data_IF_151210811404
#
_entry.id   IF_151210811404
#
_cell.length_a   1.000
_cell.length_b   1.000
_cell.length_c   1.000
_cell.angle_alpha   90.00
_cell.angle_beta   90.00
_cell.angle_gamma   90.00
#
_symmetry.space_group_name_H-M   'P 1'
#
loop_
_entity.id
_entity.type
_entity.pdbx_description
1 polymer ?
#
# COMPACT_ATOMS: atom_id res chain seq x y z
N UNK A 1 28.73 35.30 46.50
CA UNK A 1 28.29 36.37 45.72
C UNK A 1 29.94 36.33 44.86
N UNK A 2 29.27 36.02 43.60
CA UNK A 2 29.99 36.12 42.10
C UNK A 2 28.58 36.77 41.45
N UNK A 3 28.39 37.50 40.53
CA UNK A 3 27.37 37.52 39.89
C UNK A 3 28.19 38.69 38.27
N UNK A 4 27.71 38.45 37.57
CA UNK A 4 28.37 39.12 36.08
C UNK A 4 30.04 39.29 35.70
N UNK A 5 30.57 39.35 34.66
CA UNK A 5 30.21 39.62 33.11
C UNK A 5 31.29 39.02 32.10
N UNK A 6 30.33 38.48 31.20
CA UNK A 6 31.28 38.77 29.78
C UNK A 6 30.39 38.68 28.52
N UNK A 7 30.36 39.74 27.65
CA UNK A 7 29.41 40.10 26.68
C UNK A 7 30.66 39.92 25.68
N UNK A 8 30.25 39.61 24.43
CA UNK A 8 31.16 39.30 23.09
C UNK A 8 30.09 39.40 21.64
N UNK A 9 30.70 40.79 21.69
CA UNK A 9 29.74 41.65 20.26
C UNK A 9 30.73 40.90 18.81
N UNK A 10 29.91 40.35 18.08
CA UNK A 10 30.91 39.67 16.17
C UNK A 10 30.35 39.37 15.50
N UNK A 11 29.75 39.96 15.02
CA UNK A 11 29.06 39.49 13.15
C UNK A 11 28.39 38.98 12.63
N UNK A 12 27.77 39.68 11.60
CA UNK A 12 26.97 38.75 10.99
C UNK A 12 27.17 37.83 10.29
N UNK A 13 26.62 36.52 9.43
CA UNK A 13 26.79 36.21 8.22
C UNK A 13 24.94 35.93 8.07
N UNK A 14 24.03 36.46 7.05
CA UNK A 14 23.44 35.75 7.06
C UNK A 14 23.46 35.44 5.22
N UNK A 15 23.87 34.33 5.23
CA UNK A 15 23.48 34.17 3.53
C UNK A 15 23.58 32.19 3.78
N UNK A 16 22.16 31.65 4.02
CA UNK A 16 21.76 30.23 3.14
C UNK A 16 20.41 30.40 3.41
N UNK A 17 19.86 30.69 2.34
CA UNK A 17 18.13 31.18 2.39
C UNK A 17 17.94 29.52 1.54
N UNK A 18 17.30 28.60 1.93
CA UNK A 18 16.12 27.75 1.38
C UNK A 18 16.80 26.47 1.40
N UNK A 19 17.38 25.83 2.46
CA UNK A 19 16.86 24.26 2.44
C UNK A 19 15.14 24.13 2.17
N UNK A 20 14.83 23.74 1.38
CA UNK A 20 13.34 22.54 1.53
C UNK A 20 13.43 21.81 2.57
N UNK A 21 12.16 22.19 3.46
CA UNK A 21 12.07 21.58 4.61
C UNK A 21 12.07 20.00 4.45
N UNK A 22 13.10 19.32 4.63
CA UNK A 22 12.67 17.50 4.21
C UNK A 22 11.68 17.01 5.22
N UNK A 23 10.58 16.40 4.60
CA UNK A 23 9.13 15.80 5.21
C UNK A 23 9.70 14.87 6.10
N UNK A 24 9.82 15.22 7.52
CA UNK A 24 9.76 14.49 8.71
C UNK A 24 9.30 13.43 8.39
N UNK A 25 9.49 12.31 8.65
CA UNK A 25 8.54 11.29 9.06
C UNK A 25 8.61 10.51 10.26
N UNK A 26 7.48 10.89 11.38
CA UNK A 26 7.78 10.29 12.58
C UNK A 26 6.50 9.02 12.21
N UNK A 27 7.33 8.18 13.74
CA UNK A 27 6.93 6.43 13.47
C UNK A 27 5.48 6.45 14.08
N UNK A 28 5.24 7.93 15.10
CA UNK A 28 3.62 7.74 15.63
C UNK A 28 3.78 9.45 15.32
N UNK A 29 2.06 9.77 15.21
CA UNK A 29 1.26 10.94 15.60
C UNK A 29 0.48 10.70 16.51
N UNK A 30 0.05 11.68 17.64
CA UNK A 30 -1.24 12.11 17.96
C UNK A 30 -1.28 13.35 18.66
N UNK A 31 -2.61 13.65 18.57
CA UNK A 31 -3.31 14.68 18.91
C UNK A 31 -4.74 14.24 20.25
N UNK A 32 -3.97 14.75 21.25
CA UNK A 32 -5.20 14.44 22.36
C UNK A 32 -5.88 15.68 22.61
N UNK A 33 -7.38 15.52 23.00
CA UNK A 33 -7.99 16.73 22.79
C UNK A 33 -8.22 17.28 21.78
N UNK A 34 -8.88 16.82 20.62
CA UNK A 34 -8.50 16.97 19.10
C UNK A 34 -10.09 17.76 18.78
N UNK A 35 -10.88 17.72 20.08
CA UNK A 35 -12.34 18.91 19.59
C UNK A 35 -11.30 20.42 19.57
N UNK A 36 -11.38 21.05 18.70
CA UNK A 36 -11.39 22.50 17.81
C UNK A 36 -12.60 22.73 18.33
N UNK A 37 -13.42 23.73 19.41
CA UNK A 37 -14.65 24.34 19.05
C UNK A 37 -15.08 25.34 18.01
N UNK A 38 -14.05 25.44 17.67
CA UNK A 38 -14.16 26.49 15.82
C UNK A 38 -13.82 25.65 14.44
N UNK A 39 -13.99 24.08 14.59
CA UNK A 39 -14.03 23.27 13.57
C UNK A 39 -14.50 22.66 12.97
N UNK A 40 -15.37 22.42 11.82
CA UNK A 40 -16.21 21.05 11.41
C UNK A 40 -15.70 19.93 10.97
N UNK A 41 -14.21 19.89 10.97
CA UNK A 41 -13.55 18.75 10.02
C UNK A 41 -12.74 19.14 11.18
N UNK A 42 -11.96 17.63 11.71
CA UNK A 42 -10.55 17.28 12.20
C UNK A 42 -9.85 16.40 11.29
N UNK A 43 -8.48 17.44 11.30
CA UNK A 43 -7.63 16.72 10.34
C UNK A 43 -6.44 16.40 10.14
N UNK A 44 -5.86 15.07 10.51
CA UNK A 44 -4.45 15.10 10.93
C UNK A 44 -3.62 14.36 9.71
N UNK A 45 -2.19 15.34 9.15
CA UNK A 45 -1.55 15.52 8.47
C UNK A 45 -0.79 13.91 8.55
N UNK A 46 -0.70 12.91 7.32
CA UNK A 46 0.11 11.75 7.40
C UNK A 46 1.45 12.25 6.35
N UNK A 47 2.49 12.58 6.76
CA UNK A 47 3.23 13.42 5.88
C UNK A 47 4.04 11.71 4.60
N UNK A 48 4.31 10.99 5.46
CA UNK A 48 4.68 9.83 4.64
C UNK A 48 3.99 8.79 4.02
N UNK A 49 2.56 9.06 4.30
CA UNK A 49 1.61 7.49 3.85
C UNK A 49 1.55 6.40 4.90
N UNK A 50 0.61 5.47 5.05
CA UNK A 50 0.48 4.56 5.67
C UNK A 50 1.07 3.12 4.91
N UNK A 51 1.88 2.31 5.90
CA UNK A 51 1.98 0.93 5.56
C UNK A 51 1.29 -0.29 5.94
N UNK A 52 1.77 -1.30 5.74
CA UNK A 52 1.02 -2.56 6.16
C UNK A 52 1.56 -2.85 8.03
N UNK A 53 0.85 -2.76 8.40
CA UNK A 53 0.90 -3.13 10.13
C UNK A 53 0.58 -1.26 10.94
N UNK A 54 0.90 -0.08 9.76
CA UNK A 54 -0.11 0.75 10.19
C UNK A 54 -1.26 0.87 10.79
N UNK A 55 -1.56 1.60 11.63
CA UNK A 55 -3.05 1.93 12.30
C UNK A 55 -2.87 3.27 12.93
N UNK A 56 -4.43 4.08 12.55
CA UNK A 56 -5.02 4.86 13.15
C UNK A 56 -6.00 4.69 14.19
N UNK A 57 -5.79 5.02 15.16
CA UNK A 57 -6.73 5.14 16.29
C UNK A 57 -7.11 6.11 16.80
N UNK A 58 -8.63 5.46 16.46
CA UNK A 58 -9.68 7.09 16.74
C UNK A 58 -10.81 7.02 18.78
N UNK A 59 -10.29 7.77 19.10
CA UNK A 59 -10.93 7.89 20.53
C UNK A 59 -12.59 9.32 20.44
N UNK A 60 -13.37 8.81 20.45
CA UNK A 60 -14.81 9.38 20.47
C UNK A 60 -15.85 9.31 21.03
N UNK A 61 -16.99 10.20 21.21
CA UNK A 61 -18.20 10.08 21.48
C UNK A 61 -19.35 10.16 20.61
N UNK A 62 -19.79 9.23 19.81
CA UNK A 62 -20.80 9.78 18.75
C UNK A 62 -21.98 10.50 19.76
N UNK A 63 -22.15 12.19 19.34
CA UNK A 63 -23.19 12.84 19.88
C UNK A 63 -24.26 13.85 19.00
N UNK A 64 -24.15 14.64 19.01
CA UNK A 64 -25.07 15.56 18.44
C UNK A 64 -27.05 15.03 17.89
N UNK A 65 -27.36 15.47 16.84
CA UNK A 65 -28.93 15.10 16.78
C UNK A 65 -28.94 14.00 16.18
N UNK A 66 -28.07 13.35 15.30
CA UNK A 66 -28.15 11.85 14.54
C UNK A 66 -27.13 11.19 15.35
N UNK A 67 -25.94 11.69 15.66
CA UNK A 67 -24.84 10.99 15.68
C UNK A 67 -24.19 10.22 14.85
N UNK A 68 -24.07 10.96 13.74
CA UNK A 68 -23.78 10.01 12.27
C UNK A 68 -22.28 10.99 11.96
N UNK A 69 -21.28 10.09 11.96
CA UNK A 69 -19.69 10.48 11.36
C UNK A 69 -19.34 9.74 10.77
N UNK A 70 -18.16 10.57 10.02
CA UNK A 70 -16.91 9.77 8.96
C UNK A 70 -15.55 10.04 9.37
N UNK A 71 -15.04 9.08 8.70
CA UNK A 71 -13.72 9.24 8.26
C UNK A 71 -13.18 8.70 7.52
N UNK A 72 -12.68 10.15 6.74
CA UNK A 72 -11.76 10.22 5.20
C UNK A 72 -10.07 9.81 4.95
N UNK A 73 -9.99 8.96 4.94
CA UNK A 73 -8.19 9.07 4.24
C UNK A 73 -7.95 9.24 3.20
N UNK A 74 -7.29 10.33 3.31
CA UNK A 74 -7.42 11.33 1.63
C UNK A 74 -6.06 11.43 0.98
N UNK A 75 -6.05 11.20 -0.02
CA UNK A 75 -4.53 11.62 -1.26
C UNK A 75 -3.95 12.98 -0.98
N UNK A 76 -2.82 13.33 -1.64
CA UNK A 76 -2.14 14.40 -1.57
C UNK A 76 -2.59 14.78 -2.93
N UNK A 77 -3.33 16.18 -3.03
CA UNK A 77 -3.97 16.96 -4.46
C UNK A 77 -2.80 16.97 -5.22
N UNK A 78 -3.00 16.48 -6.62
CA UNK A 78 -1.87 16.83 -7.71
C UNK A 78 -2.30 17.94 -8.49
N UNK A 79 -0.90 18.52 -8.91
CA UNK A 79 -1.19 20.15 -9.89
C UNK A 79 -2.12 19.85 -10.63
N UNK A 80 -3.15 20.61 -10.63
CA UNK A 80 -4.16 20.70 -11.48
C UNK A 80 -5.48 19.37 -11.33
N UNK A 81 -5.65 18.95 -10.37
CA UNK A 81 -6.77 18.57 -9.70
C UNK A 81 -6.91 19.10 -8.11
N UNK A 82 -7.60 20.18 -8.10
CA UNK A 82 -8.27 20.54 -6.94
C UNK A 82 -8.70 19.23 -5.56
N UNK A 83 -9.89 18.01 -5.92
CA UNK A 83 -10.00 17.36 -5.16
C UNK A 83 -9.27 16.28 -5.07
N UNK A 84 -8.49 15.78 -3.56
CA UNK A 84 -7.12 14.78 -3.60
C UNK A 84 -8.44 13.45 -3.45
N UNK A 85 -8.00 12.57 -3.96
CA UNK A 85 -8.75 10.97 -3.96
C UNK A 85 -9.04 10.66 -2.67
N UNK A 86 -9.72 10.20 -2.17
CA UNK A 86 -10.35 9.34 -1.38
C UNK A 86 -9.96 7.65 -1.20
N UNK A 87 -9.14 7.30 -0.43
CA UNK A 87 -8.35 6.11 -0.39
C UNK A 87 -9.36 5.20 0.40
N UNK A 88 -10.33 5.70 1.66
CA UNK A 88 -11.28 5.17 2.42
C UNK A 88 -11.93 6.20 2.57
N UNK A 89 -12.97 6.04 2.85
CA UNK A 89 -14.49 6.77 2.82
C UNK A 89 -15.20 5.90 3.97
N UNK A 90 -15.34 6.20 5.30
CA UNK A 90 -15.48 4.93 6.42
C UNK A 90 -16.71 6.26 7.04
N UNK A 91 -18.17 5.89 6.66
CA UNK A 91 -19.24 6.89 7.09
C UNK A 91 -20.28 5.61 8.28
N UNK A 92 -21.03 6.17 8.98
CA UNK A 92 -21.38 5.67 10.16
C UNK A 92 -22.62 6.53 10.12
N UNK A 93 -23.82 5.62 10.16
CA UNK A 93 -24.72 6.17 10.47
C UNK A 93 -25.94 5.25 11.11
N UNK A 94 -26.03 6.56 12.45
CA UNK A 94 -26.76 5.55 13.61
C UNK A 94 -28.16 5.58 13.21
N UNK A 95 -29.24 6.06 12.42
CA UNK A 95 -30.46 5.98 11.85
C UNK A 95 -30.42 5.62 10.84
N UNK A 96 -29.53 5.06 10.27
CA UNK A 96 -29.86 4.39 8.92
C UNK A 96 -29.51 5.01 7.78
N UNK A 97 -30.46 5.45 6.45
CA UNK A 97 -30.49 5.37 5.20
C UNK A 97 -31.72 4.97 4.25
N UNK A 98 -32.25 5.74 3.49
CA UNK A 98 -33.26 5.01 2.71
C UNK A 98 -33.21 3.64 2.30
N UNK A 99 -31.87 3.29 2.14
CA UNK A 99 -32.02 2.04 1.93
C UNK A 99 -31.98 0.65 2.77
N UNK A 100 -31.34 1.30 4.15
CA UNK A 100 -30.68 0.17 5.40
C UNK A 100 -31.43 1.47 6.12
N UNK A 101 -32.83 1.02 6.74
CA UNK A 101 -33.40 1.44 7.63
C UNK A 101 -32.68 1.12 9.15
N UNK A 102 -32.41 0.46 9.63
CA UNK A 102 -31.15 0.26 10.33
C UNK A 102 -29.80 0.97 10.69
N UNK A 103 -29.16 1.16 11.31
CA UNK A 103 -27.70 1.45 11.71
C UNK A 103 -26.79 0.92 10.65
N UNK A 104 -26.27 1.71 9.91
CA UNK A 104 -25.06 1.04 8.68
C UNK A 104 -23.49 1.47 9.40
N UNK A 105 -22.67 0.93 8.46
CA UNK A 105 -21.77 1.75 7.80
C UNK A 105 -21.52 1.09 6.53
N UNK A 106 -20.96 2.36 5.80
CA UNK A 106 -20.89 2.29 4.17
C UNK A 106 -18.80 2.87 4.41
N UNK A 107 -18.61 2.02 3.45
CA UNK A 107 -17.36 2.10 2.93
C UNK A 107 -17.49 2.12 1.47
N UNK A 108 -16.74 3.15 1.09
CA UNK A 108 -16.05 3.24 -0.44
C UNK A 108 -14.81 4.13 -0.55
N UNK A 109 -14.34 4.37 -1.79
CA UNK A 109 -13.46 5.17 -2.17
C UNK A 109 -14.01 6.26 -2.96
N UNK A 110 -13.14 7.10 -3.62
CA UNK A 110 -13.49 7.94 -4.88
C UNK A 110 -12.42 8.71 -5.48
N UNK A 111 -12.20 9.11 -6.49
CA UNK A 111 -11.61 9.94 -7.49
C UNK A 111 -12.24 10.50 -8.11
N UNK A 112 -11.07 11.37 -9.27
CA UNK A 112 -11.48 12.55 -9.76
C UNK A 112 -11.74 11.53 -11.38
N UNK A 113 -11.11 10.61 -11.46
CA UNK A 113 -11.59 9.74 -12.41
C UNK A 113 -12.72 8.84 -12.82
N UNK A 114 -13.39 8.37 -11.90
CA UNK A 114 -14.07 7.35 -11.48
C UNK A 114 -15.12 7.93 -10.72
N UNK A 115 -15.32 8.92 -9.77
CA UNK A 115 -15.99 9.32 -8.76
C UNK A 115 -16.59 8.16 -7.87
N UNK A 116 -17.63 8.61 -6.91
CA UNK A 116 -17.98 7.38 -5.76
C UNK A 116 -17.82 5.91 -6.49
N UNK A 117 -16.98 5.08 -6.18
CA UNK A 117 -17.28 3.30 -6.57
C UNK A 117 -18.31 2.82 -5.84
N UNK A 118 -18.37 1.21 -5.81
CA UNK A 118 -19.44 0.51 -5.32
C UNK A 118 -19.26 0.90 -3.74
N UNK A 119 -20.69 0.81 -3.27
CA UNK A 119 -20.39 0.95 -1.62
C UNK A 119 -20.57 -0.29 -1.37
N UNK A 120 -19.52 -0.25 -0.34
CA UNK A 120 -19.65 -1.64 0.97
C UNK A 120 -20.71 -1.45 2.30
N UNK A 121 -21.69 -2.52 2.34
CA UNK A 121 -22.31 -1.68 3.33
C UNK A 121 -22.02 -2.94 4.14
N UNK A 122 -21.91 -2.62 5.71
CA UNK A 122 -22.46 -3.82 7.25
C UNK A 122 -23.03 -3.08 7.74
N UNK A 123 -24.18 -3.91 8.70
CA UNK A 123 -24.32 -5.18 8.11
C UNK A 123 -24.91 -5.92 6.90
N UNK A 124 -24.21 -6.45 5.92
CA UNK A 124 -24.53 -6.95 4.68
C UNK A 124 -25.84 -7.19 4.93
N UNK A 125 -26.00 -6.58 3.30
CA UNK A 125 -27.83 -6.81 2.94
C UNK A 125 -28.32 -8.02 2.69
N UNK A 126 -27.41 -8.97 2.19
CA UNK A 126 -27.37 -10.74 2.12
C UNK A 126 -26.14 -11.39 3.34
N UNK A 127 -26.84 -12.30 3.84
CA UNK A 127 -25.79 -12.80 4.82
C UNK A 127 -24.87 -14.09 3.84
N UNK A 128 -24.83 -14.49 2.84
CA UNK A 128 -24.51 -15.49 2.08
C UNK A 128 -23.36 -14.82 1.38
N UNK A 129 -23.01 -13.59 1.49
CA UNK A 129 -22.07 -12.66 0.47
C UNK A 129 -21.06 -11.73 1.38
N UNK A 130 -20.82 -12.74 2.51
CA UNK A 130 -19.31 -12.12 3.06
C UNK A 130 -18.06 -12.28 2.45
N UNK A 131 -17.67 -11.77 1.41
CA UNK A 131 -15.83 -11.44 0.73
C UNK A 131 -15.60 -11.66 2.25
N UNK A 132 -13.68 -11.95 1.94
CA UNK A 132 -12.95 -12.16 2.92
C UNK A 132 -11.60 -11.11 2.34
N UNK A 133 -10.99 -10.51 3.30
CA UNK A 133 -10.11 -9.75 2.81
C UNK A 133 -8.96 -9.76 4.07
N UNK A 134 -7.59 -9.99 4.02
CA UNK A 134 -6.81 -10.60 4.52
C UNK A 134 -7.70 -11.72 5.92
N UNK A 135 -7.89 -12.53 5.36
CA UNK A 135 -8.30 -13.53 5.89
C UNK A 135 -10.51 -13.47 6.87
N UNK A 136 -9.74 -12.29 6.82
CA UNK A 136 -10.92 -11.67 7.76
C UNK A 136 -12.19 -11.53 6.85
N UNK A 137 -13.67 -11.99 7.68
CA UNK A 137 -14.99 -11.54 7.02
C UNK A 137 -14.98 -9.54 6.66
N UNK A 138 -15.38 -9.71 5.60
CA UNK A 138 -15.76 -7.89 5.18
C UNK A 138 -16.64 -7.45 6.08
N UNK A 139 -17.41 -8.02 6.51
CA UNK A 139 -18.62 -7.19 7.88
C UNK A 139 -18.46 -8.74 8.83
N UNK A 140 -18.52 -8.16 10.04
CA UNK A 140 -18.91 -8.61 11.30
C UNK A 140 -20.21 -9.77 10.97
N UNK A 141 -19.88 -11.13 11.20
CA UNK A 141 -21.07 -12.15 11.23
C UNK A 141 -22.31 -11.79 12.32
N UNK A 142 -23.66 -11.38 12.27
CA UNK A 142 -24.96 -11.12 12.91
C UNK A 142 -24.71 -12.61 13.39
N UNK A 143 -24.52 -12.42 15.20
CA UNK A 143 -24.24 -13.79 15.81
C UNK A 143 -26.03 -13.59 16.36
N UNK A 144 -26.59 -14.93 15.95
CA UNK A 144 -27.68 -15.23 16.35
C UNK A 144 -27.57 -16.56 17.09
N UNK A 145 -28.05 -15.93 18.98
CA UNK A 145 -27.88 -16.62 20.08
C UNK A 145 -28.82 -18.03 19.99
N UNK A 146 -28.26 -18.96 19.58
CA UNK A 146 -28.75 -20.37 19.76
C UNK A 146 -27.43 -21.41 20.24
N UNK A 147 -27.83 -21.41 21.37
CA UNK A 147 -27.11 -22.18 22.67
C UNK A 147 -27.95 -23.53 22.18
N UNK A 148 -28.16 -24.33 21.24
CA UNK A 148 -29.26 -25.65 21.23
C UNK A 148 -27.83 -26.46 21.83
N UNK A 149 -27.84 -26.44 23.23
CA UNK A 149 -27.33 -28.15 23.71
C UNK A 149 -28.21 -29.54 23.57
N UNK A 150 -27.55 -30.24 22.50
CA UNK A 150 -28.08 -31.20 22.18
C UNK A 150 -28.89 -32.15 23.02
N UNK A 151 -29.84 -32.32 23.64
CA UNK A 151 -30.93 -33.62 23.79
C UNK A 151 -31.87 -34.05 23.00
N UNK A 152 -31.48 -35.25 22.77
CA UNK A 152 -32.31 -35.67 22.25
C UNK A 152 -33.70 -36.08 22.38
N UNK A 153 -35.17 -36.53 21.82
CA UNK A 153 -36.30 -36.21 21.83
C UNK A 153 -37.12 -37.18 22.27
N UNK A 154 -38.10 -36.75 23.10
CA UNK A 154 -39.22 -37.45 23.39
C UNK A 154 -40.35 -36.40 23.17
N UNK A 155 -41.22 -36.65 22.18
CA UNK A 155 -42.59 -36.48 21.90
C UNK A 155 -43.71 -35.61 22.73
N UNK A 156 -44.31 -35.40 21.85
CA UNK A 156 -45.90 -34.90 21.95
C UNK A 156 -46.17 -33.07 22.45
N UNK A 157 -46.27 -32.54 20.89
CA UNK A 157 -47.99 -31.65 20.82
C UNK A 157 -48.50 -30.85 22.24
N UNK A 158 -48.23 -29.49 21.38
CA UNK A 158 -48.68 -28.50 22.24
C UNK A 158 -48.25 -26.93 21.23
N UNK A 159 -49.21 -26.16 20.76
CA UNK A 159 -48.91 -25.06 19.94
C UNK A 159 -48.09 -24.10 20.00
N UNK A 160 -47.15 -23.75 19.36
CA UNK A 160 -46.24 -22.79 19.82
C UNK A 160 -46.64 -21.44 19.01
N UNK A 161 -47.14 -20.70 19.70
CA UNK A 161 -46.98 -18.83 19.30
C UNK A 161 -46.17 -18.78 18.13
N UNK A 162 -46.12 -18.10 17.60
CA UNK A 162 -44.92 -17.30 16.33
C UNK A 162 -44.51 -16.59 17.10
N UNK A 163 -43.22 -16.34 18.22
CA UNK A 163 -42.78 -15.65 18.64
C UNK A 163 -41.86 -15.25 17.83
N UNK A 164 -41.85 -14.18 17.46
CA UNK A 164 -40.77 -12.92 16.17
C UNK A 164 -39.93 -12.90 17.38
N UNK A 165 -38.61 -13.63 16.93
CA UNK A 165 -37.08 -13.59 17.24
C UNK A 165 -36.73 -12.72 16.89
N UNK A 166 -36.44 -11.67 17.27
CA UNK A 166 -35.90 -9.90 17.32
C UNK A 166 -33.80 -10.60 17.59
N UNK A 167 -33.90 -10.93 16.14
CA UNK A 167 -32.49 -10.86 16.47
C UNK A 167 -31.42 -9.43 16.56
N UNK A 168 -31.06 -9.21 17.95
CA UNK A 168 -30.49 -8.09 18.10
C UNK A 168 -29.23 -8.06 17.10
N UNK A 169 -29.18 -7.26 15.92
CA UNK A 169 -28.26 -6.70 15.26
C UNK A 169 -27.17 -6.25 16.41
N UNK A 170 -26.15 -6.72 16.59
CA UNK A 170 -24.82 -5.93 17.17
C UNK A 170 -24.49 -4.50 16.31
N UNK A 171 -24.37 -3.69 16.42
CA UNK A 171 -23.77 -2.52 15.84
C UNK A 171 -22.66 -1.58 16.86
N UNK A 172 -21.82 -1.39 16.12
CA UNK A 172 -20.40 -1.09 17.57
C UNK A 172 -20.33 0.45 17.98
N UNK A 173 -21.34 0.99 17.49
CA UNK A 173 -21.39 2.78 17.70
C UNK A 173 -22.75 2.97 18.29
N UNK A 174 -22.54 3.46 19.55
CA UNK A 174 -23.66 4.03 20.35
C UNK A 174 -23.88 5.29 20.36
N UNK A 175 -24.90 5.86 20.41
CA UNK A 175 -25.12 7.72 20.30
C UNK A 175 -24.81 8.11 22.22
N UNK A 176 -24.05 8.82 22.45
CA UNK A 176 -23.54 9.19 23.64
C UNK A 176 -23.06 8.41 24.38
N UNK A 177 -22.34 7.41 23.87
CA UNK A 177 -21.37 6.11 24.46
C UNK A 177 -19.74 6.17 23.86
N UNK A 178 -18.71 6.01 24.99
CA UNK A 178 -17.60 6.18 24.07
C UNK A 178 -17.27 4.68 23.33
N UNK A 179 -16.28 4.91 22.24
CA UNK A 179 -15.45 3.91 21.95
C UNK A 179 -14.36 4.33 21.22
N UNK A 180 -13.39 2.72 21.10
CA UNK A 180 -11.81 3.17 20.62
C UNK A 180 -12.03 1.93 19.06
N UNK A 181 -12.23 3.19 17.94
CA UNK A 181 -11.80 2.63 16.76
C UNK A 181 -10.72 2.82 16.30
N UNK A 182 -10.32 1.34 15.97
CA UNK A 182 -8.95 1.36 15.25
C UNK A 182 -8.68 0.76 13.47
N UNK A 183 -8.41 1.67 12.72
CA UNK A 183 -8.71 1.08 11.60
C UNK A 183 -6.49 0.86 11.28
N UNK A 184 -6.56 -0.53 10.91
CA UNK A 184 -5.14 -1.03 10.60
C UNK A 184 -5.32 -1.42 9.27
N UNK A 185 -4.08 -1.12 8.57
CA UNK A 185 -3.97 -1.73 6.99
C UNK A 185 -2.78 -2.93 7.30
N UNK A 186 -3.76 -3.79 6.57
CA UNK A 186 -3.23 -5.32 6.10
C UNK A 186 -2.26 -5.38 4.68
N UNK A 187 -2.46 -6.35 4.23
CA UNK A 187 -1.57 -6.81 2.37
C UNK A 187 -2.86 -6.75 1.77
N UNK A 188 -4.44 -6.78 1.68
CA UNK A 188 -5.14 -6.72 0.95
C UNK A 188 -6.35 -5.45 1.46
N UNK A 189 -5.96 -4.94 2.18
CA UNK A 189 -7.03 -4.60 3.00
C UNK A 189 -6.90 -3.30 4.15
N UNK A 190 -7.81 -2.89 4.51
CA UNK A 190 -7.87 -2.03 5.90
C UNK A 190 -9.12 -2.41 6.41
N UNK A 191 -8.32 -3.02 7.60
CA UNK A 191 -9.25 -3.90 8.96
C UNK A 191 -9.72 -2.66 10.39
N UNK A 192 -11.12 -2.15 10.09
CA UNK A 192 -11.95 -1.65 11.34
C UNK A 192 -11.91 -2.11 12.32
N UNK A 193 -11.55 -2.52 13.60
CA UNK A 193 -11.79 -2.97 14.73
C UNK A 193 -12.65 -1.94 15.96
N UNK A 194 -13.40 -1.82 16.74
CA UNK A 194 -14.17 -1.45 17.26
C UNK A 194 -14.55 -1.79 19.13
N UNK A 195 -13.44 -1.48 19.79
CA UNK A 195 -13.71 -1.77 21.17
C UNK A 195 -12.70 -3.22 21.53
N UNK A 196 -12.12 -3.13 20.45
CA UNK A 196 -10.74 -4.74 20.00
C UNK A 196 -11.32 -6.36 19.79
N UNK A 197 -12.83 -5.60 19.09
CA UNK A 197 -13.52 -6.25 18.45
C UNK A 197 -13.61 -6.02 16.97
N UNK A 198 -13.43 -6.90 15.97
CA UNK A 198 -13.35 -6.57 14.40
C UNK A 198 -14.39 -6.85 14.00
N UNK A 199 -14.99 -5.09 13.20
CA UNK A 199 -16.25 -4.91 12.63
C UNK A 199 -16.21 -5.05 10.95
N UNK A 200 -15.13 -4.37 10.38
CA UNK A 200 -15.23 -4.10 9.17
C UNK A 200 -13.77 -4.17 8.27
N UNK A 201 -13.86 -5.64 7.35
CA UNK A 201 -12.54 -5.32 6.13
C UNK A 201 -12.92 -4.72 4.93
N UNK A 202 -12.15 -3.74 4.52
CA UNK A 202 -12.37 -3.42 3.06
C UNK A 202 -11.42 -3.60 2.26
N UNK A 203 -11.41 -4.13 1.28
CA UNK A 203 -10.46 -4.60 0.46
C UNK A 203 -10.09 -3.33 -0.65
N UNK A 204 -8.55 -3.46 -0.64
CA UNK A 204 -8.09 -2.34 -1.42
C UNK A 204 -8.55 -2.29 -2.69
N UNK A 205 -8.41 -1.07 -3.28
CA UNK A 205 -9.33 -0.98 -4.75
C UNK A 205 -8.11 -0.23 -5.49
N UNK A 206 -8.15 -0.97 -7.18
CA UNK A 206 -6.75 -0.71 -7.93
C UNK A 206 -6.66 0.76 -8.23
N UNK A 207 -5.43 1.05 -7.78
CA UNK A 207 -4.84 2.56 -7.72
C UNK A 207 -4.76 3.18 -6.41
N UNK A 208 -5.68 2.94 -5.39
CA UNK A 208 -5.43 3.58 -3.81
C UNK A 208 -4.92 2.89 -3.15
N UNK A 209 -3.57 3.16 -2.95
CA UNK A 209 -2.81 2.28 -1.51
C UNK A 209 -2.45 2.70 -0.75
N UNK A 210 -2.54 2.36 0.30
CA UNK A 210 -2.37 2.64 1.45
C UNK A 210 -1.45 4.57 1.74
N UNK A 211 -0.27 4.17 1.06
CA UNK A 211 0.74 4.77 0.71
C UNK A 211 0.59 6.17 0.59
N UNK A 212 -0.35 6.00 -0.37
CA UNK A 212 -1.04 7.93 -0.90
C UNK A 212 -1.59 8.52 0.23
N UNK A 213 -1.99 8.06 1.31
CA UNK A 213 -3.02 8.62 2.52
C UNK A 213 -2.02 9.92 2.83
N UNK A 214 -2.30 11.48 2.65
CA UNK A 214 -1.50 12.18 3.26
C UNK A 214 -2.18 12.68 4.53
N UNK A 215 -3.56 12.63 4.81
CA UNK A 215 -4.53 13.21 5.68
C UNK A 215 -5.60 12.69 6.44
N UNK A 216 -5.83 12.24 7.10
CA UNK A 216 -6.87 11.61 8.13
C UNK A 216 -8.00 12.77 8.38
N UNK A 217 -8.93 12.92 7.74
CA UNK A 217 -9.99 13.67 7.62
C UNK A 217 -11.51 13.06 8.92
N UNK A 218 -11.58 13.29 9.74
CA UNK A 218 -12.77 13.20 10.30
C UNK A 218 -13.73 14.27 10.59
N UNK A 219 -15.06 14.08 10.29
CA UNK A 219 -16.21 15.08 10.76
C UNK A 219 -17.70 14.53 11.16
N UNK A 220 -18.65 15.30 11.36
CA UNK A 220 -20.06 14.60 11.48
C UNK A 220 -19.79 15.05 13.21
N UNK A 221 -21.44 14.64 13.65
CA UNK A 221 -22.04 14.63 14.74
C UNK A 221 -20.57 13.53 16.27
N UNK A 222 -19.71 14.33 16.04
CA UNK A 222 -18.71 13.67 16.64
C UNK A 222 -17.69 14.27 17.89
N UNK A 223 -17.76 13.73 19.19
CA UNK A 223 -16.96 14.68 20.23
C UNK A 223 -16.07 13.78 20.07
N UNK A 224 -14.48 14.18 19.26
CA UNK A 224 -13.45 13.70 19.18
C UNK A 224 -12.60 13.87 20.65
N UNK A 225 -12.25 12.67 20.91
CA UNK A 225 -10.92 12.69 22.74
C UNK A 225 -10.20 13.03 21.87
N UNK A 226 -9.41 12.00 20.86
CA UNK A 226 -7.95 11.39 20.90
C UNK A 226 -7.90 10.80 19.02
N UNK A 227 -6.57 10.81 18.55
CA UNK A 227 -6.25 10.48 17.41
C UNK A 227 -4.83 10.15 17.79
N UNK A 228 -4.64 8.48 17.28
CA UNK A 228 -3.16 8.43 17.58
C UNK A 228 -3.29 7.42 16.14
N UNK A 229 -1.91 7.78 15.27
CA UNK A 229 -1.21 7.58 14.39
C UNK A 229 -0.35 6.29 15.01
N UNK A 230 -0.06 5.12 14.57
CA UNK A 230 1.24 4.86 14.93
C UNK A 230 1.74 3.46 13.89
N UNK A 231 3.03 2.91 14.20
CA UNK A 231 4.03 2.20 13.18
C UNK A 231 3.25 2.64 11.99
N UNK A 232 4.13 4.07 11.46
CA UNK A 232 4.28 4.81 10.27
C UNK A 232 5.53 4.54 10.07
N UNK A 233 5.50 4.66 8.34
CA UNK A 233 7.36 4.68 7.80
C UNK A 233 7.96 5.70 8.50
N UNK A 234 8.96 5.22 8.97
CA UNK A 234 9.91 6.16 8.92
C UNK A 234 11.04 6.96 8.27
N UNK A 235 11.78 7.98 8.48
CA UNK A 235 12.90 8.52 7.40
C UNK A 235 13.89 7.43 7.73
N UNK A 236 13.93 6.71 8.87
CA UNK A 236 14.97 5.85 8.98
C UNK A 236 14.92 4.37 8.25
N UNK A 237 13.82 4.27 7.87
CA UNK A 237 13.26 2.64 7.22
C UNK A 237 13.94 3.73 5.46
N UNK A 238 13.68 4.57 5.06
CA UNK A 238 14.69 4.71 4.24
C UNK A 238 16.11 4.89 4.32
N UNK A 239 16.51 4.89 5.70
CA UNK A 239 18.23 4.92 6.09
C UNK A 239 18.69 3.01 6.88
N UNK A 240 18.01 2.24 5.90
CA UNK A 240 18.38 0.85 5.43
C UNK A 240 19.88 1.18 4.53
N UNK A 241 20.87 1.85 5.61
CA UNK A 241 22.28 2.25 4.47
C UNK A 241 23.01 0.73 5.01
N UNK A 242 22.33 -0.61 5.05
CA UNK A 242 23.54 -1.22 4.05
C UNK A 242 24.21 -0.38 2.23
N UNK A 243 25.64 -0.24 2.51
CA UNK A 243 26.54 0.08 1.91
C UNK A 243 25.92 -0.46 0.55
N UNK A 244 25.09 0.61 -0.20
CA UNK A 244 24.06 -0.13 -1.27
C UNK A 244 25.30 -0.31 -2.42
N UNK A 245 26.33 0.72 -2.39
CA UNK A 245 27.61 0.71 -3.34
C UNK A 245 28.25 -0.70 -3.08
N UNK A 246 28.12 -1.57 -1.59
CA UNK A 246 28.66 -3.28 -1.17
C UNK A 246 27.67 -4.36 -1.75
N UNK A 247 26.22 -3.42 -2.43
CA UNK A 247 25.12 -4.40 -2.94
C UNK A 247 24.73 -3.62 -4.56
N UNK A 248 25.82 -3.13 -4.95
CA UNK A 248 25.80 -3.18 -6.79
C UNK A 248 25.92 -4.42 -7.10
N UNK A 249 25.36 -4.72 -8.15
CA UNK A 249 25.47 -5.52 -9.09
C UNK A 249 27.47 -5.85 -9.63
N UNK A 250 27.74 -6.87 -9.74
CA UNK A 250 29.45 -7.11 -10.47
C UNK A 250 29.08 -6.44 -11.27
N UNK A 251 30.47 -5.35 -11.58
CA UNK A 251 30.25 -4.99 -12.89
C UNK A 251 30.95 -5.35 -13.98
N UNK A 252 29.92 -5.28 -15.19
CA UNK A 252 30.41 -6.19 -16.14
C UNK A 252 31.48 -6.35 -17.20
N UNK A 253 32.75 -6.85 -17.26
CA UNK A 253 34.09 -6.73 -18.12
C UNK A 253 33.66 -5.57 -19.13
N UNK A 254 34.50 -4.40 -19.44
CA UNK A 254 34.36 -4.09 -20.28
C UNK A 254 34.91 -4.45 -21.58
N UNK A 255 36.14 -5.32 -21.51
CA UNK A 255 36.88 -6.28 -22.30
C UNK A 255 35.79 -6.73 -23.60
N UNK A 256 34.57 -7.11 -23.26
CA UNK A 256 33.72 -8.09 -24.68
C UNK A 256 32.56 -6.51 -24.80
N UNK A 257 32.36 -6.05 -26.19
CA UNK A 257 30.97 -5.45 -25.82
C UNK A 257 30.01 -6.44 -25.46
N UNK A 258 28.90 -5.72 -25.22
CA UNK A 258 27.15 -6.45 -25.17
C UNK A 258 26.91 -6.20 -26.13
N UNK A 259 26.39 -7.28 -26.98
CA UNK A 259 25.47 -6.98 -28.04
C UNK A 259 23.82 -6.78 -27.03
N UNK A 260 23.15 -7.44 -26.23
CA UNK A 260 21.94 -7.44 -25.86
C UNK A 260 22.34 -7.40 -24.34
N UNK A 261 21.42 -6.55 -23.69
CA UNK A 261 21.43 -6.62 -22.12
C UNK A 261 19.96 -6.85 -21.60
N UNK A 262 19.61 -7.61 -20.98
CA UNK A 262 18.63 -7.74 -20.29
C UNK A 262 18.31 -7.42 -18.42
N UNK A 263 17.27 -6.92 -18.86
CA UNK A 263 17.04 -6.73 -17.55
C UNK A 263 15.46 -7.80 -17.10
N UNK A 264 15.69 -8.08 -15.79
CA UNK A 264 14.78 -8.53 -15.63
C UNK A 264 13.93 -8.18 -14.19
N UNK A 265 12.17 -8.57 -14.41
CA UNK A 265 11.99 -8.01 -12.87
C UNK A 265 11.20 -9.11 -11.83
N UNK A 266 11.99 -9.70 -10.94
CA UNK A 266 10.98 -10.01 -10.06
C UNK A 266 11.14 -9.65 -9.00
N UNK A 267 10.19 -9.95 -7.85
CA UNK A 267 10.24 -9.19 -6.93
C UNK A 267 11.48 -10.15 -5.58
N UNK A 268 11.66 -9.14 -4.86
CA UNK A 268 12.45 -9.44 -3.62
C UNK A 268 12.30 -10.70 -3.17
N UNK A 269 10.91 -11.55 -2.99
CA UNK A 269 10.48 -12.81 -2.33
C UNK A 269 10.65 -13.77 -2.99
N UNK A 270 10.92 -13.33 -4.72
CA UNK A 270 10.79 -14.43 -5.05
C UNK A 270 12.25 -15.36 -5.90
N UNK A 271 13.21 -15.62 -4.66
CA UNK A 271 13.98 -16.20 -5.15
C UNK A 271 14.18 -17.85 -5.59
N UNK A 272 13.06 -18.44 -5.40
CA UNK A 272 13.05 -19.83 -6.52
C UNK A 272 12.44 -19.39 -8.08
N UNK A 273 12.31 -18.71 -8.25
CA UNK A 273 12.05 -17.68 -9.54
C UNK A 273 13.16 -17.40 -10.41
N UNK A 274 13.95 -16.92 -9.32
CA UNK A 274 14.98 -15.81 -10.09
C UNK A 274 16.18 -17.19 -10.67
N UNK A 275 16.42 -18.28 -9.21
CA UNK A 275 17.06 -19.94 -9.41
C UNK A 275 16.63 -20.30 -10.68
N UNK A 276 15.53 -20.67 -10.95
CA UNK A 276 14.74 -21.47 -12.28
C UNK A 276 15.22 -20.69 -13.34
N UNK A 277 15.67 -19.32 -13.24
CA UNK A 277 15.45 -18.63 -14.81
C UNK A 277 17.42 -18.65 -14.61
N UNK A 278 18.12 -18.77 -13.29
CA UNK A 278 19.32 -18.90 -13.80
C UNK A 278 20.14 -20.78 -14.45
N UNK A 279 19.33 -21.73 -13.47
CA UNK A 279 19.26 -22.83 -13.98
C UNK A 279 18.92 -23.18 -15.77
N UNK A 280 17.55 -22.57 -16.03
CA UNK A 280 17.43 -22.74 -17.59
C UNK A 280 17.78 -21.87 -18.09
N UNK A 281 17.26 -20.65 -18.49
CA UNK A 281 17.46 -20.34 -20.14
C UNK A 281 18.93 -18.70 -20.08
N UNK A 282 18.82 -18.32 -18.66
CA UNK A 282 20.32 -18.13 -18.39
C UNK A 282 21.71 -19.25 -19.22
N UNK A 283 21.50 -20.40 -18.98
CA UNK A 283 22.55 -20.84 -19.49
C UNK A 283 22.98 -21.13 -21.07
N UNK A 284 22.06 -20.24 -21.77
CA UNK A 284 22.43 -20.30 -22.98
C UNK A 284 23.96 -19.91 -23.15
N UNK A 285 24.22 -20.64 -24.26
CA UNK A 285 25.85 -20.29 -24.69
C UNK A 285 26.08 -18.16 -24.83
N UNK A 286 25.21 -17.82 -25.46
CA UNK A 286 25.09 -16.78 -25.64
C UNK A 286 25.10 -15.24 -24.59
N UNK A 287 24.66 -15.99 -23.20
CA UNK A 287 25.03 -15.47 -22.04
C UNK A 287 25.88 -15.54 -21.10
N UNK A 288 26.46 -17.27 -20.98
CA UNK A 288 27.90 -17.70 -20.93
C UNK A 288 29.22 -16.79 -21.68
N UNK A 289 29.32 -16.65 -22.34
CA UNK A 289 30.21 -16.08 -23.63
C UNK A 289 30.02 -14.73 -23.17
N UNK A 290 29.23 -13.91 -22.46
CA UNK A 290 29.03 -12.66 -22.18
C UNK A 290 28.32 -11.94 -23.69
N UNK A 291 27.87 -12.35 -24.78
CA UNK A 291 27.59 -11.68 -25.45
C UNK A 291 26.11 -10.77 -25.46
N UNK A 292 25.23 -11.93 -24.59
CA UNK A 292 23.88 -11.38 -23.60
C UNK A 292 24.55 -11.07 -21.92
N UNK A 293 23.87 -10.20 -21.47
CA UNK A 293 24.42 -9.70 -20.25
C UNK A 293 22.92 -9.73 -19.57
N UNK A 294 22.24 -10.45 -18.23
CA UNK A 294 21.70 -10.52 -17.75
C UNK A 294 21.75 -9.72 -16.56
N UNK A 295 20.74 -9.38 -16.01
CA UNK A 295 20.66 -8.70 -14.17
C UNK A 295 19.22 -8.81 -14.31
N UNK A 296 19.06 -9.07 -12.56
CA UNK A 296 17.85 -9.13 -11.63
C UNK A 296 17.65 -7.36 -11.10
N UNK A 297 16.46 -6.60 -11.55
CA UNK A 297 16.49 -5.49 -11.08
C UNK A 297 15.47 -5.61 -10.36
N UNK A 298 15.85 -5.54 -8.92
CA UNK A 298 14.74 -6.25 -7.83
C UNK A 298 14.93 -4.84 -6.39
N UNK A 299 13.60 -4.32 -6.29
CA UNK A 299 13.68 -3.94 -5.47
C UNK A 299 13.62 -4.05 -3.96
N UNK A 300 13.62 -3.34 -2.34
CA UNK A 300 13.53 -3.82 -1.53
C UNK A 300 12.14 -4.55 -1.40
N UNK A 301 12.11 -5.12 0.05
CA UNK A 301 10.84 -5.88 0.51
C UNK A 301 10.82 -5.04 1.89
N UNK A 302 9.21 -5.04 2.51
CA UNK A 302 8.89 -4.31 3.77
C UNK A 302 9.33 -5.34 4.50
N UNK A 303 9.34 -6.58 4.56
CA UNK A 303 10.13 -7.22 5.61
C UNK A 303 11.59 -7.54 5.49
N UNK A 304 12.45 -7.07 6.51
CA UNK A 304 13.75 -7.36 6.59
C UNK A 304 14.07 -8.48 7.03
N UNK A 305 13.57 -9.63 7.32
CA UNK A 305 14.44 -10.79 6.65
C UNK A 305 14.85 -10.93 5.35
N UNK A 306 13.62 -11.36 4.52
CA UNK A 306 13.71 -11.19 2.83
C UNK A 306 14.78 -10.47 2.35
N UNK A 307 15.05 -9.01 2.92
CA UNK A 307 15.86 -7.83 2.21
C UNK A 307 17.03 -8.94 2.83
N UNK A 308 17.71 -9.06 4.13
CA UNK A 308 18.92 -9.47 4.62
C UNK A 308 18.88 -11.01 3.54
N UNK A 309 18.33 -11.80 3.44
CA UNK A 309 18.21 -13.27 2.55
C UNK A 309 18.55 -12.59 0.90
N UNK A 310 17.90 -11.50 0.65
CA UNK A 310 18.10 -10.76 -0.68
C UNK A 310 19.76 -10.62 -0.74
N UNK A 311 20.55 -9.97 0.33
CA UNK A 311 21.13 -9.25 0.73
C UNK A 311 22.66 -10.54 0.46
N UNK A 312 22.23 -11.97 0.78
CA UNK A 312 23.12 -12.42 0.88
C UNK A 312 22.88 -13.24 -0.71
N UNK A 313 21.88 -13.11 -1.26
CA UNK A 313 21.84 -13.78 -3.07
C UNK A 313 22.58 -12.72 -3.42
N UNK A 314 22.24 -11.30 -3.50
CA UNK A 314 23.28 -10.80 -4.28
C UNK A 314 24.38 -10.68 -4.39
N UNK A 315 25.01 -10.94 -3.03
CA UNK A 315 26.64 -11.18 -2.59
C UNK A 315 27.22 -12.09 -3.44
N UNK A 316 26.15 -13.87 -3.42
CA UNK A 316 26.62 -14.90 -3.88
C UNK A 316 26.30 -14.87 -5.26
N UNK A 317 25.57 -14.77 -5.71
CA UNK A 317 25.46 -14.62 -7.47
C UNK A 317 26.18 -13.22 -8.62
N UNK A 318 26.29 -12.36 -8.03
CA UNK A 318 26.43 -11.12 -8.36
C UNK A 318 25.59 -10.46 -9.71
N UNK A 319 24.66 -10.49 -9.60
CA UNK A 319 23.58 -10.60 -10.86
C UNK A 319 22.30 -9.80 -10.57
N UNK A 320 22.20 -9.54 -9.35
CA UNK A 320 21.42 -8.46 -8.76
C UNK A 320 21.78 -7.07 -8.56
N UNK A 321 21.18 -5.97 -9.63
CA UNK A 321 21.07 -4.79 -8.77
C UNK A 321 19.95 -4.41 -8.37
N UNK A 322 20.05 -4.12 -7.37
CA UNK A 322 19.19 -3.58 -6.11
C UNK A 322 18.72 -2.23 -6.34
N UNK A 323 17.50 -1.85 -6.46
CA UNK A 323 16.78 -0.61 -7.05
C UNK A 323 16.65 0.24 -4.84
N UNK A 324 17.29 1.73 -4.69
CA UNK A 324 17.33 1.90 -3.76
C UNK A 324 15.28 2.53 -3.36
N UNK A 325 14.78 1.58 -3.25
CA UNK A 325 13.26 1.46 -3.00
C UNK A 325 12.35 0.09 -2.83
N UNK A 326 11.19 0.43 -2.27
CA UNK A 326 10.28 -0.69 -1.23
C UNK A 326 9.72 -1.01 -2.93
N UNK A 327 9.73 -2.42 -3.10
CA UNK A 327 8.87 -2.82 -4.61
C UNK A 327 7.74 -2.89 -4.46
N UNK A 328 7.16 -2.19 -5.33
CA UNK A 328 5.95 -1.81 -5.60
C UNK A 328 5.58 -1.74 -7.01
N UNK A 329 4.03 -2.44 -7.40
CA UNK A 329 3.66 -2.38 -8.89
C UNK A 329 4.00 -0.96 -9.09
N UNK A 330 2.99 0.04 -8.63
CA UNK A 330 3.60 1.44 -9.12
C UNK A 330 4.78 1.63 -9.54
N UNK A 331 5.51 1.06 -8.87
CA UNK A 331 6.95 1.44 -9.40
C UNK A 331 7.86 0.51 -10.35
N UNK A 332 6.99 -0.03 -11.14
CA UNK A 332 7.80 -0.65 -12.32
C UNK A 332 8.01 0.05 -13.61
N UNK A 333 7.39 1.15 -13.60
CA UNK A 333 7.72 2.60 -14.44
C UNK A 333 9.32 3.04 -14.33
N UNK A 334 9.30 2.96 -12.93
CA UNK A 334 11.14 3.85 -12.56
C UNK A 334 11.85 2.54 -12.70
N UNK A 335 11.32 0.79 -12.60
CA UNK A 335 12.41 -0.33 -12.83
C UNK A 335 12.77 -0.56 -14.27
N UNK A 336 11.43 0.22 -15.28
CA UNK A 336 11.72 0.20 -16.70
C UNK A 336 13.15 0.96 -16.89
N UNK A 337 12.33 2.56 -16.39
CA UNK A 337 13.68 3.64 -16.62
C UNK A 337 15.26 3.21 -15.80
N UNK A 338 15.42 2.37 -14.71
CA UNK A 338 16.53 1.48 -14.81
C UNK A 338 17.18 0.72 -15.47
N UNK A 339 16.62 -0.33 -16.40
CA UNK A 339 16.75 -1.16 -16.86
C UNK A 339 17.17 -0.11 -18.38
N UNK A 340 17.12 0.91 -18.80
CA UNK A 340 17.04 1.67 -19.77
C UNK A 340 18.41 2.30 -19.58
N UNK A 341 18.28 2.76 -18.47
CA UNK A 341 19.41 3.75 -18.17
C UNK A 341 20.79 3.04 -17.82
N UNK A 342 20.55 1.83 -17.55
CA UNK A 342 21.88 0.85 -16.61
C UNK A 342 21.86 -0.07 -18.06
N UNK A 343 20.78 -0.35 -18.70
CA UNK A 343 21.52 -1.13 -20.32
C UNK A 343 22.25 -0.10 -21.13
N UNK A 344 21.90 1.23 -21.44
CA UNK A 344 22.79 2.35 -22.23
C UNK A 344 24.16 2.84 -21.67
N UNK A 345 23.82 3.54 -20.76
CA UNK A 345 24.62 4.50 -19.63
C UNK A 345 25.95 3.48 -18.95
N UNK A 346 25.87 2.35 -18.16
CA UNK A 346 26.72 1.43 -17.66
C UNK A 346 26.89 0.83 -18.20
N UNK A 347 26.27 -0.34 -18.85
CA UNK A 347 26.91 -1.66 -19.78
C UNK A 347 26.79 -1.26 -20.95
N UNK A 348 26.28 -0.12 -21.92
CA UNK A 348 26.37 0.34 -23.37
C UNK A 348 26.16 -0.69 -24.83
N UNK A 349 25.35 -1.31 -24.10
CA UNK A 349 24.68 -2.62 -24.59
C UNK A 349 24.46 -1.84 -26.01
N UNK A 350 24.33 -2.70 -27.46
CA UNK A 350 23.67 -2.28 -28.68
C UNK A 350 22.34 -2.35 -28.56
N UNK A 351 21.52 -3.17 -27.97
CA UNK A 351 20.41 -3.94 -27.31
C UNK A 351 19.78 -3.61 -26.16
N UNK A 352 18.51 -3.54 -25.71
CA UNK A 352 18.08 -3.30 -24.12
C UNK A 352 16.78 -4.22 -24.62
N UNK A 353 16.45 -5.22 -23.24
CA UNK A 353 15.14 -6.03 -23.11
C UNK A 353 14.81 -5.94 -21.96
N UNK A 354 13.50 -5.60 -21.78
CA UNK A 354 12.94 -6.13 -20.32
C UNK A 354 12.40 -7.39 -20.19
N UNK A 355 11.88 -8.26 -19.86
CA UNK A 355 11.38 -9.38 -19.13
C UNK A 355 10.79 -9.78 -17.46
N UNK A 356 10.01 -10.12 -17.70
CA UNK A 356 9.46 -10.61 -16.31
C UNK A 356 9.97 -12.19 -15.44
N UNK A 357 9.89 -11.99 -13.96
CA UNK A 357 10.31 -13.60 -13.64
C UNK A 357 9.68 -14.68 -13.93
N UNK A 358 8.49 -14.49 -14.58
CA UNK A 358 7.62 -15.78 -14.87
C UNK A 358 7.69 -15.57 -16.44
N UNK A 359 9.00 -15.36 -17.38
CA UNK A 359 9.19 -15.71 -19.22
C UNK A 359 10.06 -16.28 -19.27
N UNK A 360 9.86 -17.28 -20.39
CA UNK A 360 10.93 -18.44 -20.53
C UNK A 360 11.26 -17.28 -21.97
N UNK A 361 12.63 -17.45 -22.27
CA UNK A 361 13.33 -16.77 -23.36
C UNK A 361 14.43 -18.16 -24.05
N UNK A 362 13.79 -17.73 -25.46
CA UNK A 362 14.47 -18.53 -26.29
C UNK A 362 15.90 -17.01 -26.81
N UNK A 363 16.88 -17.09 -25.75
CA UNK A 363 17.85 -16.22 -26.40
C UNK A 363 18.66 -16.12 -27.29
N UNK A 364 18.83 -17.57 -28.15
CA UNK A 364 19.70 -17.50 -29.00
C UNK A 364 18.80 -17.05 -30.69
N UNK A 365 17.66 -17.61 -30.52
CA UNK A 365 16.62 -16.99 -31.55
C UNK A 365 16.27 -15.56 -31.48
N UNK A 366 16.38 -14.92 -30.11
CA UNK A 366 16.92 -13.51 -29.97
C UNK A 366 17.82 -12.96 -30.40
N UNK A 367 18.60 -12.96 -30.37
CA UNK A 367 20.02 -12.62 -31.10
C UNK A 367 19.84 -13.04 -32.08
N UNK A 368 19.83 -14.08 -32.89
CA UNK A 368 19.85 -14.31 -34.22
C UNK A 368 18.81 -13.46 -34.81
N UNK A 369 17.59 -12.90 -34.37
CA UNK A 369 16.52 -11.87 -34.90
C UNK A 369 17.55 -10.69 -35.23
N UNK A 370 18.03 -10.39 -34.41
CA UNK A 370 18.65 -8.67 -33.85
C UNK A 370 19.58 -8.88 -34.63
N UNK A 371 20.18 -9.71 -35.04
CA UNK A 371 21.64 -9.87 -35.96
C UNK A 371 21.09 -9.64 -37.53
N UNK A 372 19.72 -9.98 -37.85
CA UNK A 372 19.42 -9.60 -38.93
C UNK A 372 18.69 -8.92 -39.56
N UNK A 373 18.23 -7.73 -38.41
CA UNK A 373 17.86 -5.98 -38.64
C UNK A 373 18.84 -5.58 -39.08
N UNK A 374 18.49 -4.72 -39.71
CA UNK A 374 19.56 -3.69 -40.29
C UNK A 374 18.82 -2.46 -39.71
N UNK A 375 19.84 -1.88 -38.95
CA UNK A 375 18.80 -0.50 -37.97
C UNK A 375 19.28 0.85 -39.11
N UNK A 376 18.68 1.41 -39.83
CA UNK A 376 18.77 2.47 -39.97
C UNK A 376 17.99 4.06 -39.12
N UNK A 377 17.30 3.31 -37.60
CA UNK A 377 16.47 4.19 -37.02
C UNK A 377 16.46 3.41 -35.74
N UNK A 378 16.01 4.30 -34.61
CA UNK A 378 15.37 3.49 -33.67
C UNK A 378 14.67 1.85 -33.72
N UNK A 379 14.91 0.96 -32.93
CA UNK A 379 14.07 -0.32 -32.72
C UNK A 379 13.40 -0.39 -31.38
N UNK A 380 11.90 -0.24 -31.69
CA UNK A 380 11.45 -0.74 -30.66
C UNK A 380 10.58 -2.50 -31.24
N UNK A 381 10.58 -3.84 -30.42
CA UNK A 381 10.48 -5.31 -31.09
C UNK A 381 9.50 -5.86 -29.68
N UNK A 382 8.42 -6.22 -30.08
CA UNK A 382 7.54 -7.00 -29.38
C UNK A 382 6.33 -7.29 -30.24
N UNK A 383 5.39 -7.89 -29.44
CA UNK A 383 4.14 -7.52 -28.68
C UNK A 383 3.83 -6.57 -28.79
N UNK A 384 3.11 -5.53 -30.01
CA UNK A 384 2.91 -4.35 -29.84
C UNK A 384 1.10 -3.53 -29.67
N UNK A 385 0.36 -3.14 -29.11
CA UNK A 385 -1.03 -3.46 -29.29
C UNK A 385 -1.34 -1.54 -29.58
N UNK A 386 -1.71 -1.48 -30.74
CA UNK A 386 -2.18 0.12 -31.06
C UNK A 386 -3.77 0.24 -30.34
N UNK A 387 -4.22 1.35 -30.17
CA UNK A 387 -5.44 2.11 -29.39
C UNK A 387 -5.95 1.15 -28.09
N UNK A 388 -5.17 0.78 -27.11
CA UNK A 388 -5.36 0.54 -25.73
C UNK A 388 -5.46 1.61 -25.60
N UNK A 389 -6.50 1.32 -24.37
CA UNK A 389 -7.20 2.43 -23.49
C UNK A 389 -6.65 1.75 -21.70
N UNK A 390 -6.96 2.69 -20.91
CA UNK A 390 -7.14 2.34 -19.80
C UNK A 390 -7.80 1.00 -19.34
N UNK A 391 -8.23 0.73 -18.20
CA UNK A 391 -9.15 -0.14 -17.90
C UNK A 391 -9.98 0.27 -17.07
N UNK A 392 -11.14 0.94 -17.20
CA UNK A 392 -12.00 1.25 -16.62
C UNK A 392 -12.88 0.40 -15.96
N UNK A 393 -12.35 -0.25 -14.89
CA UNK A 393 -14.11 -1.08 -14.29
C UNK A 393 -14.11 -0.56 -12.67
#
# INVERSE_FOLDING_TARGET
MALVQEKKLGYANDNSSKKAKEKQCPHFLNKMNATEPDKCDYKLRIPCGLTQGSSITIIGIPNGLLGDFRIDLTGEALPGEPDPPIILHYNVRLHGDKMTEDPVIVQNTWTIAHDWGEEDRCPPSTPDKNRKVDELDQCIKLVSKNDNRTVSPHSHGSRKSSVVLQRVKYFPFKHGSFFVATLRVGSEGIQMTVDGKHITSFANRETLEPWLVSEVRISGDLKLISVLASGLPTSEDSDLTVNLEALKAIPLSHQKPVDLFIGVFPTANNFKRRMALRRTWMQYPEVRSGTVAVRFLVGMHKNQIVNEELWNEARTYGDIQLMPFVDYYSLLTWKTLAICTFGTEVVSAKFVMKTDDDAFLRVGEVVASLSRISMTRGLLYGLINSDSQPHCT
#
